data_IF_262866741052
#
_entry.id   IF_262866741052
#
_cell.length_a   1.000
_cell.length_b   1.000
_cell.length_c   1.000
_cell.angle_alpha   90.00
_cell.angle_beta   90.00
_cell.angle_gamma   90.00
#
_symmetry.space_group_name_H-M   'P 1'
#
loop_
_entity.id
_entity.type
_entity.pdbx_description
1 polymer ?
#
# COMPACT_ATOMS: atom_id res chain seq x y z
N UNK A 1 4.85 19.43 12.86
CA UNK A 1 5.36 18.53 11.66
C UNK A 1 5.30 19.14 10.04
N UNK A 2 6.40 18.45 9.80
CA UNK A 2 6.83 19.16 8.66
C UNK A 2 6.11 18.10 7.26
N UNK A 3 5.40 18.81 6.27
CA UNK A 3 4.26 17.91 5.59
C UNK A 3 5.38 17.61 4.49
N UNK A 4 6.09 18.42 3.90
CA UNK A 4 7.34 17.86 2.72
C UNK A 4 8.10 16.82 3.26
N UNK A 5 8.92 17.04 4.12
CA UNK A 5 9.81 15.73 4.56
C UNK A 5 8.58 14.67 5.21
N UNK A 6 7.42 14.69 5.29
CA UNK A 6 6.57 13.66 5.86
C UNK A 6 6.25 13.17 4.48
N UNK A 7 5.96 13.62 3.06
CA UNK A 7 5.34 13.01 2.03
C UNK A 7 6.40 13.11 1.08
N UNK A 8 7.09 13.30 1.07
CA UNK A 8 8.46 13.79 -0.06
C UNK A 8 9.92 13.30 0.30
N UNK A 9 10.04 12.91 1.78
CA UNK A 9 11.57 12.15 2.21
C UNK A 9 11.57 10.83 3.03
N UNK A 10 12.22 9.64 2.70
CA UNK A 10 11.58 8.20 3.33
C UNK A 10 12.62 8.12 4.73
N UNK A 11 13.59 9.47 4.64
CA UNK A 11 14.70 9.32 5.76
C UNK A 11 13.66 9.79 7.08
N UNK A 12 14.19 9.06 8.45
CA UNK A 12 13.91 9.37 9.34
C UNK A 12 12.69 7.79 10.00
N UNK A 13 12.10 9.28 11.09
CA UNK A 13 11.24 7.67 11.46
C UNK A 13 10.10 8.73 11.76
N UNK A 14 8.68 8.21 12.33
CA UNK A 14 7.51 9.42 12.27
C UNK A 14 6.94 7.97 13.29
N UNK A 15 6.33 8.71 14.37
CA UNK A 15 5.13 7.96 15.63
C UNK A 15 3.88 7.70 14.89
N UNK A 16 3.13 7.11 15.49
CA UNK A 16 1.88 6.54 15.04
C UNK A 16 0.78 7.82 14.36
N UNK A 17 0.88 8.76 15.41
CA UNK A 17 -0.04 9.90 15.15
C UNK A 17 0.24 10.29 13.72
N UNK A 18 1.22 10.41 13.47
CA UNK A 18 2.05 11.18 12.08
C UNK A 18 1.61 10.49 11.15
N UNK A 19 1.97 9.10 11.35
CA UNK A 19 1.32 7.79 10.11
C UNK A 19 -0.09 8.06 9.92
N UNK A 20 -0.59 8.05 10.50
CA UNK A 20 -2.31 7.53 10.76
C UNK A 20 -2.58 9.07 9.91
N UNK A 21 -2.38 10.44 10.32
CA UNK A 21 -2.66 11.76 10.00
C UNK A 21 -2.20 11.34 8.75
N UNK A 22 -1.33 10.81 8.10
CA UNK A 22 -0.37 10.99 6.57
C UNK A 22 -1.04 10.58 6.00
N UNK A 23 -1.80 8.76 6.42
CA UNK A 23 -2.28 7.97 5.78
C UNK A 23 -3.71 8.19 5.29
N UNK A 24 -4.40 9.27 6.65
CA UNK A 24 -6.05 9.51 6.41
C UNK A 24 -5.98 10.83 5.56
N UNK A 25 -4.92 11.65 5.05
CA UNK A 25 -4.58 12.73 4.19
C UNK A 25 -4.80 12.11 2.22
N UNK A 26 -3.73 10.71 2.63
CA UNK A 26 -3.39 10.10 1.21
C UNK A 26 -4.68 9.65 1.17
N UNK A 27 -5.90 8.96 1.74
CA UNK A 27 -6.77 8.31 1.90
C UNK A 27 -7.70 9.23 1.20
N UNK A 28 -8.09 10.58 1.77
CA UNK A 28 -8.97 12.12 1.11
C UNK A 28 -8.08 12.24 0.10
N UNK A 29 -7.24 12.22 -0.34
CA UNK A 29 -6.42 12.67 -1.42
C UNK A 29 -7.01 11.57 -2.30
N UNK A 30 -6.62 10.71 -2.35
CA UNK A 30 -6.88 9.28 -3.54
C UNK A 30 -8.25 9.34 -4.09
N UNK A 31 -9.26 8.93 -2.48
CA UNK A 31 -10.85 9.48 -3.14
C UNK A 31 -11.54 10.61 -4.05
N UNK A 32 -10.72 11.56 -3.90
CA UNK A 32 -11.04 13.23 -4.70
C UNK A 32 -10.59 13.04 -5.83
N UNK A 33 -9.68 12.12 -6.14
CA UNK A 33 -8.65 12.24 -7.28
C UNK A 33 -9.40 10.91 -7.99
N UNK A 34 -9.95 10.25 -7.79
CA UNK A 34 -10.81 9.53 -8.56
C UNK A 34 -11.87 10.00 -9.24
N UNK A 35 -12.24 10.73 -9.01
CA UNK A 35 -13.36 11.79 -9.56
C UNK A 35 -12.84 12.79 -10.84
N UNK A 36 -11.53 12.52 -11.36
CA UNK A 36 -10.94 13.70 -12.25
C UNK A 36 -10.42 12.53 -12.80
N UNK A 37 -10.86 12.31 -14.37
CA UNK A 37 -10.34 11.75 -15.42
C UNK A 37 -8.73 12.25 -15.64
N UNK A 38 -7.78 11.68 -16.08
CA UNK A 38 -6.88 11.44 -16.77
C UNK A 38 -5.84 12.41 -15.90
N UNK A 39 -5.91 13.62 -14.62
CA UNK A 39 -5.18 13.81 -13.72
C UNK A 39 -5.05 13.25 -12.43
N UNK A 40 -6.34 12.41 -12.42
CA UNK A 40 -6.41 11.22 -11.42
C UNK A 40 -4.99 10.67 -11.23
N UNK A 41 -4.94 9.93 -12.46
CA UNK A 41 -3.27 8.96 -12.96
C UNK A 41 -2.28 9.68 -12.92
N UNK A 42 -1.82 10.50 -12.64
CA UNK A 42 -0.71 11.51 -12.53
C UNK A 42 -0.59 11.85 -10.90
N UNK A 43 -1.26 12.12 -10.32
CA UNK A 43 -1.75 12.43 -8.83
C UNK A 43 -1.70 10.96 -8.34
N UNK A 44 -1.85 9.58 -8.74
CA UNK A 44 -1.77 8.73 -8.15
C UNK A 44 -0.48 8.45 -7.70
N UNK A 45 0.58 8.77 -9.04
CA UNK A 45 1.29 8.45 -8.52
C UNK A 45 2.66 9.10 -7.84
N UNK A 46 1.83 9.81 -7.49
CA UNK A 46 2.80 10.89 -6.35
C UNK A 46 2.09 10.41 -4.88
N UNK A 47 0.89 10.21 -4.84
CA UNK A 47 0.38 9.43 -3.93
C UNK A 47 0.96 8.07 -3.55
N UNK A 48 1.47 7.38 -4.30
CA UNK A 48 2.08 5.95 -3.97
C UNK A 48 3.15 6.88 -3.55
N UNK A 49 3.99 7.40 -3.98
CA UNK A 49 5.40 7.52 -3.87
C UNK A 49 5.24 8.32 -2.22
N UNK A 50 4.28 9.36 -2.04
CA UNK A 50 3.95 9.41 -0.85
C UNK A 50 3.41 8.23 0.38
N UNK A 51 2.86 7.45 0.17
CA UNK A 51 2.40 6.33 0.37
C UNK A 51 3.87 5.62 1.02
N UNK A 52 4.48 5.52 0.22
CA UNK A 52 6.09 4.63 0.35
C UNK A 52 6.30 5.35 1.57
N UNK A 53 6.57 6.62 1.77
CA UNK A 53 7.63 7.35 2.33
C UNK A 53 7.34 7.65 4.12
N UNK A 54 5.83 7.34 4.15
CA UNK A 54 5.41 7.26 5.39
C UNK A 54 5.26 5.91 5.81
N UNK A 55 4.89 4.89 5.51
CA UNK A 55 5.11 3.57 5.71
C UNK A 55 6.59 3.09 5.97
N UNK A 56 8.01 3.53 4.88
CA UNK A 56 8.93 3.67 5.39
C UNK A 56 9.64 4.33 6.74
N UNK A 57 9.30 5.29 7.20
CA UNK A 57 9.64 6.09 8.34
C UNK A 57 8.67 5.27 9.40
N UNK A 58 7.65 4.60 9.07
CA UNK A 58 6.73 3.96 10.04
C UNK A 58 7.39 2.45 10.84
N UNK A 59 8.30 2.14 9.64
CA UNK A 59 9.01 0.84 9.34
C UNK A 59 10.30 0.89 10.05
N UNK A 60 10.89 2.15 9.84
CA UNK A 60 12.30 2.40 10.81
C UNK A 60 11.68 2.78 11.91
N UNK A 61 10.70 3.39 12.31
CA UNK A 61 10.66 3.24 13.80
C UNK A 61 10.45 1.79 14.65
N UNK A 62 10.08 0.96 13.87
CA UNK A 62 10.00 -0.69 14.37
C UNK A 62 11.56 -0.97 14.25
N UNK A 63 12.37 -0.35 13.83
CA UNK A 63 13.82 -0.72 13.37
C UNK A 63 13.74 -2.13 12.24
N UNK A 64 12.67 -1.95 11.05
CA UNK A 64 12.62 -2.68 10.14
C UNK A 64 13.00 -2.30 8.92
N UNK A 65 13.45 -2.46 7.88
CA UNK A 65 13.73 -1.89 6.58
C UNK A 65 12.42 -1.51 6.21
N UNK A 66 12.83 -0.44 4.96
CA UNK A 66 11.24 -0.23 4.24
C UNK A 66 10.72 -1.03 2.84
N UNK A 67 11.72 -2.36 2.61
CA UNK A 67 11.75 -2.96 2.02
C UNK A 67 10.16 -3.85 2.27
N UNK A 68 10.06 -4.23 3.42
CA UNK A 68 8.38 -4.73 3.73
C UNK A 68 7.76 -4.35 3.09
N UNK A 69 7.25 -3.41 1.97
CA UNK A 69 6.50 -3.15 1.39
C UNK A 69 6.53 -3.17 0.26
N UNK A 70 7.11 -4.44 0.01
CA UNK A 70 7.10 -5.45 -1.28
C UNK A 70 5.90 -5.89 -1.84
N UNK A 71 5.69 -6.60 -0.19
CA UNK A 71 4.00 -7.12 -0.13
C UNK A 71 3.10 -6.58 -0.77
N UNK A 72 2.99 -5.00 0.25
CA UNK A 72 1.70 -4.85 -0.43
C UNK A 72 1.96 -3.80 -1.93
N UNK A 73 3.28 -3.55 -2.60
CA UNK A 73 3.22 -2.61 -2.89
C UNK A 73 3.63 -3.55 -4.62
N UNK A 74 4.52 -4.75 -4.71
CA UNK A 74 4.42 -5.61 -6.11
C UNK A 74 3.90 -6.79 -6.00
N UNK A 75 3.34 -7.44 -4.96
CA UNK A 75 3.05 -8.89 -4.72
C UNK A 75 1.57 -8.70 -5.04
N UNK A 76 0.72 -7.35 -4.07
CA UNK A 76 -0.56 -7.83 -4.48
C UNK A 76 -0.56 -7.10 -5.53
N UNK A 77 -0.63 -6.38 -6.29
CA UNK A 77 -0.64 -5.59 -7.94
C UNK A 77 -0.16 -6.74 -8.95
N UNK A 78 0.74 -7.51 -8.72
CA UNK A 78 1.01 -8.20 -9.49
C UNK A 78 0.01 -9.39 -9.67
N UNK A 79 -0.40 -10.19 -8.66
CA UNK A 79 -1.48 -10.90 -8.55
C UNK A 79 -2.73 -10.32 -8.73
N UNK A 80 -3.08 -9.08 -8.77
CA UNK A 80 -4.20 -8.69 -9.80
C UNK A 80 -4.29 -8.59 -11.06
N UNK A 81 -2.92 -8.61 -11.55
CA UNK A 81 -2.64 -7.87 -12.95
C UNK A 81 -2.40 -9.37 -13.25
N UNK A 82 -1.93 -10.38 -12.98
CA UNK A 82 -2.23 -11.67 -13.70
C UNK A 82 -3.37 -11.96 -13.39
N UNK A 83 -4.23 -12.10 -12.60
CA UNK A 83 -5.69 -12.48 -12.40
C UNK A 83 -6.66 -11.36 -13.28
N UNK A 84 -6.39 -9.91 -14.06
CA UNK A 84 -6.67 -9.38 -14.71
C UNK A 84 -6.78 -10.06 -16.43
N UNK A 85 -5.25 -10.50 -16.27
CA UNK A 85 -5.15 -10.76 -17.73
C UNK A 85 -5.61 -12.18 -18.36
N UNK A 86 -5.48 -13.31 -17.03
CA UNK A 86 -6.61 -14.73 -17.07
C UNK A 86 -7.96 -14.13 -17.59
N UNK A 87 -8.57 -13.16 -17.29
CA UNK A 87 -9.65 -13.02 -17.91
C UNK A 87 -9.98 -13.14 -19.22
N UNK A 88 -8.91 -12.11 -20.11
CA UNK A 88 -8.82 -12.47 -21.78
C UNK A 88 -8.26 -13.13 -22.35
N UNK A 89 -7.19 -14.14 -21.61
CA UNK A 89 -6.65 -15.22 -22.11
C UNK A 89 -6.96 -16.78 -21.64
N UNK A 90 -7.57 -17.22 -20.35
CA UNK A 90 -8.52 -18.24 -20.51
C UNK A 90 -9.63 -18.66 -21.60
N UNK A 91 -10.82 -17.79 -22.19
CA UNK A 91 -11.37 -18.19 -22.74
C UNK A 91 -10.53 -18.13 -24.26
N UNK A 92 -9.93 -17.49 -24.84
CA UNK A 92 -8.90 -17.11 -25.92
C UNK A 92 -8.69 -18.19 -26.09
N UNK A 93 -7.92 -19.20 -25.24
CA UNK A 93 -7.68 -20.28 -25.10
C UNK A 93 -8.47 -21.33 -25.44
N UNK A 94 -9.32 -21.34 -24.28
CA UNK A 94 -10.48 -22.47 -24.00
C UNK A 94 -11.17 -22.40 -26.15
N UNK A 95 -11.47 -20.91 -26.48
CA UNK A 95 -11.81 -20.88 -27.80
C UNK A 95 -10.80 -22.09 -28.98
N UNK A 96 -9.54 -21.55 -29.13
CA UNK A 96 -8.58 -22.46 -29.54
C UNK A 96 -8.30 -23.87 -29.14
N UNK A 97 -8.62 -24.84 -28.43
CA UNK A 97 -8.84 -25.78 -27.84
C UNK A 97 -9.98 -26.90 -27.98
N UNK A 98 -10.95 -25.94 -28.51
CA UNK A 98 -12.29 -26.46 -27.93
C UNK A 98 -12.87 -26.88 -27.15
N UNK A 99 -12.52 -25.94 -26.29
CA UNK A 99 -13.29 -25.81 -24.65
C UNK A 99 -14.01 -25.02 -24.52
N UNK A 100 -15.14 -24.63 -23.55
CA UNK A 100 -16.13 -23.81 -23.34
C UNK A 100 -15.65 -22.40 -22.89
N UNK A 101 -15.59 -21.30 -23.99
CA UNK A 101 -14.94 -20.30 -23.17
C UNK A 101 -15.68 -19.38 -22.12
N UNK A 102 -17.19 -19.41 -21.84
CA UNK A 102 -18.14 -18.99 -21.30
C UNK A 102 -17.59 -19.38 -20.32
N UNK A 103 -17.40 -20.46 -19.93
CA UNK A 103 -17.62 -21.16 -18.74
C UNK A 103 -15.69 -20.78 -17.99
N UNK A 104 -15.38 -20.92 -19.10
CA UNK A 104 -13.49 -20.42 -18.80
C UNK A 104 -13.16 -18.95 -18.51
N UNK A 105 -14.49 -18.20 -18.62
CA UNK A 105 -14.29 -16.39 -18.86
C UNK A 105 -14.84 -16.28 -17.16
N UNK A 106 -15.88 -17.12 -17.22
CA UNK A 106 -16.72 -16.76 -15.48
C UNK A 106 -15.67 -17.40 -14.18
N UNK A 107 -14.95 -18.33 -14.36
CA UNK A 107 -14.17 -19.05 -13.62
C UNK A 107 -13.11 -17.64 -13.49
N UNK A 108 -12.56 -16.95 -14.85
CA UNK A 108 -11.60 -16.56 -14.65
C UNK A 108 -11.80 -14.85 -13.55
N UNK A 109 -13.03 -14.65 -13.85
CA UNK A 109 -13.76 -13.76 -13.53
C UNK A 109 -13.66 -13.93 -11.97
N UNK A 110 -14.11 -14.65 -11.39
CA UNK A 110 -14.15 -15.54 -9.75
C UNK A 110 -12.59 -15.63 -9.44
N UNK A 111 -12.00 -15.63 -10.17
CA UNK A 111 -10.45 -15.81 -10.11
C UNK A 111 -9.90 -13.99 -9.53
N UNK A 112 -10.41 -13.45 -10.32
CA UNK A 112 -9.75 -11.81 -10.04
C UNK A 112 -10.45 -11.49 -9.19
N UNK A 113 -11.68 -11.61 -9.06
CA UNK A 113 -12.40 -11.22 -7.22
C UNK A 113 -11.84 -12.02 -6.36
N UNK A 114 -11.33 -13.01 -6.10
CA UNK A 114 -10.51 -13.78 -5.10
C UNK A 114 -9.00 -12.98 -5.30
N UNK A 115 -8.64 -12.95 -6.24
CA UNK A 115 -7.00 -11.81 -6.00
C UNK A 115 -7.19 -10.57 -5.71
N UNK A 116 -8.18 -9.65 -5.66
CA UNK A 116 -8.65 -8.82 -5.26
C UNK A 116 -8.83 -8.73 -3.92
N UNK A 117 -9.60 -9.63 -3.38
CA UNK A 117 -9.56 -9.59 -2.21
C UNK A 117 -8.49 -10.49 -1.23
N UNK A 118 -7.48 -10.97 -1.68
CA UNK A 118 -6.56 -11.48 -1.16
C UNK A 118 -5.82 -10.05 -1.14
N UNK A 119 -5.15 -9.40 -2.16
CA UNK A 119 -4.62 -8.38 -2.32
C UNK A 119 -5.02 -6.92 -1.58
N UNK A 120 -6.16 -7.02 -1.58
CA UNK A 120 -6.57 -5.62 -0.42
C UNK A 120 -6.33 -6.26 1.10
N UNK A 121 -6.68 -7.45 1.77
CA UNK A 121 -6.70 -8.09 2.63
C UNK A 121 -5.30 -8.01 3.27
N UNK A 122 -3.98 -8.22 2.39
CA UNK A 122 -2.49 -7.99 2.92
C UNK A 122 -1.94 -6.66 2.26
N UNK A 123 -2.51 -5.93 1.89
CA UNK A 123 -2.43 -4.37 2.20
C UNK A 123 -2.92 -4.01 3.06
N UNK A 124 -3.97 -4.08 3.70
CA UNK A 124 -4.81 -3.78 5.26
C UNK A 124 -3.97 -4.29 6.34
N UNK A 125 -4.00 -5.84 6.38
CA UNK A 125 -3.41 -6.16 7.36
C UNK A 125 -1.86 -5.50 7.20
N UNK A 126 -1.06 -5.37 6.44
CA UNK A 126 0.20 -4.53 6.67
C UNK A 126 -0.05 -3.10 7.60
N UNK A 127 -0.88 -2.52 6.86
CA UNK A 127 -1.27 -1.18 6.96
C UNK A 127 -1.39 -1.10 8.48
N UNK A 128 -2.29 -1.67 8.88
CA UNK A 128 -2.21 -1.73 10.34
C UNK A 128 -1.66 -2.63 11.27
N UNK A 129 -0.93 -3.63 10.91
CA UNK A 129 0.71 -3.98 11.20
C UNK A 129 1.35 -2.76 11.69
N UNK A 130 1.49 -2.17 10.73
CA UNK A 130 3.10 -0.65 10.68
C UNK A 130 2.63 0.55 11.04
N UNK A 131 0.88 0.17 11.53
CA UNK A 131 0.32 1.82 12.22
C UNK A 131 0.26 1.59 13.56
N UNK A 132 -0.05 0.28 14.01
CA UNK A 132 -0.20 -0.02 15.44
C UNK A 132 0.52 -0.88 16.31
N UNK A 133 1.61 -1.29 15.57
CA UNK A 133 3.27 -1.85 16.36
C UNK A 133 3.85 -0.76 17.24
N UNK A 134 4.83 -1.15 18.20
CA UNK A 134 5.51 -0.06 18.82
C UNK A 134 6.36 0.25 18.37
N UNK A 135 6.80 1.50 18.19
CA UNK A 135 8.39 1.78 17.64
C UNK A 135 9.57 1.51 19.13
N UNK A 136 10.09 1.51 18.61
CA UNK A 136 11.77 2.18 19.18
C UNK A 136 12.17 3.17 20.12
N UNK A 137 12.05 2.91 21.41
CA UNK A 137 12.06 4.26 22.08
C UNK A 137 13.69 5.04 22.20
N UNK A 138 14.49 4.61 21.94
CA UNK A 138 16.01 4.50 21.64
C UNK A 138 16.54 5.31 20.41
N UNK A 139 17.10 5.97 20.00
CA UNK A 139 17.88 5.80 18.70
C UNK A 139 18.13 5.00 18.29
N UNK A 140 18.11 4.06 16.69
CA UNK A 140 18.22 3.60 16.00
C UNK A 140 19.30 4.20 14.49
N UNK A 141 19.58 3.03 13.42
CA UNK A 141 20.33 3.59 12.71
C UNK A 141 19.28 4.31 11.80
N UNK A 142 18.05 4.78 12.16
CA UNK A 142 17.49 5.29 11.06
C UNK A 142 17.31 6.90 11.58
N UNK A 143 17.45 6.78 12.64
CA UNK A 143 17.98 8.29 13.81
C UNK A 143 17.42 8.41 14.93
N UNK A 144 16.95 9.50 15.58
CA UNK A 144 16.32 9.56 17.08
C UNK A 144 14.83 9.33 16.97
N UNK A 145 14.78 8.67 18.54
CA UNK A 145 12.92 8.29 18.31
C UNK A 145 12.16 9.87 18.15
N UNK A 146 10.94 9.13 17.32
CA UNK A 146 9.93 10.58 17.36
C UNK A 146 9.60 11.35 19.01
N UNK A 147 9.54 12.61 18.53
CA UNK A 147 9.33 13.33 19.85
C UNK A 147 7.64 12.38 20.20
N UNK A 148 7.33 12.18 21.56
CA UNK A 148 6.51 11.45 22.26
C UNK A 148 5.44 12.91 23.33
N UNK A 149 4.55 13.19 22.67
CA UNK A 149 4.32 14.38 23.64
C UNK A 149 3.86 13.67 24.81
N UNK A 150 3.54 12.89 25.29
CA UNK A 150 3.69 11.99 26.38
C UNK A 150 4.73 11.81 27.58
N UNK A 151 6.25 11.71 27.34
CA UNK A 151 6.92 11.35 27.48
C UNK A 151 7.33 12.60 28.92
N UNK A 152 6.84 13.29 28.79
CA UNK A 152 7.58 14.25 29.74
C UNK A 152 6.59 14.26 31.48
N UNK A 153 6.09 13.34 31.37
CA UNK A 153 5.16 12.90 32.61
C UNK A 153 5.71 11.72 33.28
N UNK A 154 6.34 11.62 34.02
CA UNK A 154 7.01 10.67 35.07
C UNK A 154 6.28 11.21 36.43
#
# INVERSE_FOLDING_TARGET
>A
MDWKTLFLSPEGRIGRQSFWIGWLVLLGVNAVAGWIPLIGWALSLATIYASVCIHTKRLHDMGQTGWWQVLPWVLGPALVFGAAVSVGVMPAIAALTNGEPEVSALTALVGLFVACFIAFGIWLAFTLWVGCSVGQPRENKYGPAPINPNAVTV
#
